data_IF_739586061347
#
_entry.id   IF_739586061347
#
_cell.length_a   1.000
_cell.length_b   1.000
_cell.length_c   1.000
_cell.angle_alpha   90.00
_cell.angle_beta   90.00
_cell.angle_gamma   90.00
#
_symmetry.space_group_name_H-M   'P 1'
#
loop_
_entity.id
_entity.type
_entity.pdbx_description
1 polymer ?
#
# COMPACT_ATOMS: atom_id res chain seq x y z
N UNK A 1 -29.98 -12.92 8.06
CA UNK A 1 -30.68 -11.63 7.43
C UNK A 1 -30.47 -10.40 6.79
N UNK A 2 -30.38 -10.45 5.50
CA UNK A 2 -29.39 -8.80 4.91
C UNK A 2 -30.38 -7.94 5.45
N UNK A 3 -29.81 -7.10 6.19
CA UNK A 3 -30.60 -5.68 6.59
C UNK A 3 -31.13 -5.49 5.45
N UNK A 4 -31.77 -5.61 4.33
CA UNK A 4 -32.78 -4.71 3.34
C UNK A 4 -33.28 -3.71 3.61
N UNK A 5 -31.68 -2.12 3.41
CA UNK A 5 -32.68 -0.71 3.67
C UNK A 5 -33.79 -0.84 3.03
N UNK A 6 -35.23 0.11 3.07
CA UNK A 6 -36.06 -0.06 2.26
C UNK A 6 -35.82 0.74 0.91
N UNK A 7 -34.84 0.59 0.29
CA UNK A 7 -34.09 0.99 -0.82
C UNK A 7 -34.08 0.11 -1.74
N UNK A 8 -33.76 -1.22 -1.24
CA UNK A 8 -33.84 -2.58 -2.08
C UNK A 8 -32.04 -3.06 -2.32
N UNK A 9 -31.04 -2.54 -1.47
CA UNK A 9 -29.81 -2.37 -1.68
C UNK A 9 -29.24 -3.43 -0.70
N UNK A 10 -28.89 -4.50 -0.94
CA UNK A 10 -27.95 -5.47 -0.17
C UNK A 10 -27.28 -4.23 0.83
N UNK A 11 -27.15 -4.30 2.23
CA UNK A 11 -25.97 -4.05 3.09
C UNK A 11 -25.08 -5.44 2.91
N UNK A 12 -24.21 -4.88 3.49
CA UNK A 12 -23.62 -6.40 3.97
C UNK A 12 -23.39 -6.09 5.27
N UNK A 13 -23.53 -7.81 5.69
CA UNK A 13 -23.95 -8.16 7.47
C UNK A 13 -22.41 -7.50 8.48
N UNK A 14 -23.04 -6.51 9.31
CA UNK A 14 -22.42 -5.34 9.97
C UNK A 14 -21.26 -5.95 11.14
N UNK A 15 -20.34 -6.58 10.43
CA UNK A 15 -18.88 -7.40 10.60
C UNK A 15 -18.10 -6.44 11.59
N UNK A 16 -18.57 -5.57 12.90
CA UNK A 16 -17.70 -4.96 13.61
C UNK A 16 -16.17 -5.69 14.23
N UNK A 17 -16.39 -7.00 14.40
CA UNK A 17 -15.50 -7.38 15.03
C UNK A 17 -14.31 -7.60 13.98
N UNK A 18 -14.74 -8.08 12.55
CA UNK A 18 -13.51 -8.10 11.69
C UNK A 18 -12.92 -7.07 10.75
N UNK A 19 -14.00 -5.93 11.16
CA UNK A 19 -13.41 -4.58 10.65
C UNK A 19 -12.28 -3.76 11.85
N UNK A 20 -12.57 -4.17 13.11
CA UNK A 20 -11.90 -3.59 14.39
C UNK A 20 -10.64 -4.61 14.45
N UNK A 21 -10.67 -5.57 14.65
CA UNK A 21 -9.14 -6.73 14.33
C UNK A 21 -8.18 -6.72 13.61
N UNK A 22 -8.94 -6.54 12.14
CA UNK A 22 -8.48 -6.85 10.90
C UNK A 22 -7.79 -5.65 10.56
N UNK A 23 -8.57 -4.37 10.33
CA UNK A 23 -8.09 -3.37 9.64
C UNK A 23 -7.33 -2.29 10.89
N UNK A 24 -7.55 -2.71 11.88
CA UNK A 24 -6.75 -2.07 12.95
C UNK A 24 -4.90 -3.03 12.89
N UNK A 25 -5.30 -4.07 12.40
CA UNK A 25 -4.06 -4.91 12.61
C UNK A 25 -3.37 -4.71 11.77
N UNK A 26 -3.61 -4.14 10.09
CA UNK A 26 -3.21 -4.20 8.81
C UNK A 26 -2.81 -2.66 9.03
N UNK A 27 -3.13 -1.40 9.73
CA UNK A 27 -2.71 -0.19 9.80
C UNK A 27 -1.80 -0.19 10.43
N UNK A 28 -1.40 -1.20 11.48
CA UNK A 28 -0.47 -0.82 12.73
C UNK A 28 0.92 -1.18 11.65
N UNK A 29 1.10 -2.68 10.85
CA UNK A 29 1.76 -3.27 9.78
C UNK A 29 2.35 -2.50 8.75
N UNK A 30 1.37 -1.42 8.30
CA UNK A 30 2.06 -1.17 7.22
C UNK A 30 2.14 0.23 7.64
N UNK A 31 2.06 1.07 8.77
CA UNK A 31 2.66 2.11 9.43
C UNK A 31 4.11 1.55 9.72
N UNK A 32 4.49 0.62 10.19
CA UNK A 32 5.80 0.00 10.90
C UNK A 32 6.72 -0.01 9.50
N UNK A 33 5.59 -0.69 8.00
CA UNK A 33 6.67 -0.73 6.79
C UNK A 33 7.47 0.16 6.65
N UNK A 34 5.90 1.44 6.91
CA UNK A 34 6.57 3.07 5.94
C UNK A 34 7.70 3.06 6.77
N UNK A 35 7.46 3.76 8.19
CA UNK A 35 8.95 4.34 8.98
C UNK A 35 9.97 3.29 8.61
N UNK A 36 10.26 2.31 9.01
CA UNK A 36 11.36 1.39 8.33
C UNK A 36 11.69 1.01 7.13
N UNK A 37 11.13 1.12 6.13
CA UNK A 37 11.91 1.14 4.49
C UNK A 37 11.00 2.51 3.90
N UNK A 38 10.34 3.64 4.05
CA UNK A 38 10.18 4.71 3.46
C UNK A 38 11.42 5.56 3.54
N UNK A 39 11.47 6.05 5.11
CA UNK A 39 12.58 6.82 5.19
C UNK A 39 13.79 6.72 4.74
N UNK A 40 14.56 5.13 5.41
CA UNK A 40 15.92 4.88 5.01
C UNK A 40 15.87 4.66 3.24
N UNK A 41 15.22 4.35 2.87
CA UNK A 41 15.18 4.31 1.23
C UNK A 41 15.60 5.68 0.35
N UNK A 42 14.47 6.86 1.07
CA UNK A 42 14.80 7.87 0.40
C UNK A 42 16.17 8.69 0.95
N UNK A 43 16.45 8.61 2.05
CA UNK A 43 17.64 8.95 2.22
C UNK A 43 19.16 8.22 1.57
N UNK A 44 18.53 6.94 1.27
CA UNK A 44 19.95 6.08 0.46
C UNK A 44 19.81 6.56 -0.28
N UNK A 45 18.19 6.87 -1.24
CA UNK A 45 18.65 7.70 -2.68
C UNK A 45 18.79 8.72 -3.01
N UNK A 46 18.72 9.52 -2.22
CA UNK A 46 19.07 11.12 -2.22
C UNK A 46 20.55 11.27 -1.60
N UNK A 47 21.63 10.18 -0.78
CA UNK A 47 22.74 10.31 -0.90
C UNK A 47 23.29 10.17 -1.89
N UNK A 48 22.82 8.29 -2.06
CA UNK A 48 23.26 8.16 -3.70
C UNK A 48 23.39 8.79 -5.10
N UNK A 49 22.54 10.09 -4.97
CA UNK A 49 22.50 10.55 -6.34
C UNK A 49 23.40 11.84 -6.07
N UNK A 50 23.26 12.14 -5.22
CA UNK A 50 24.24 13.32 -4.48
C UNK A 50 25.56 12.78 -4.87
N UNK A 51 26.42 11.59 -4.68
CA UNK A 51 27.45 11.17 -5.15
C UNK A 51 27.43 11.09 -6.17
N UNK A 52 26.88 10.63 -6.89
CA UNK A 52 26.77 11.02 -8.83
C UNK A 52 27.36 12.49 -9.44
N UNK A 53 26.54 12.69 -8.53
CA UNK A 53 26.67 14.56 -9.21
C UNK A 53 27.98 15.18 -8.38
N UNK A 54 28.14 14.63 -7.41
CA UNK A 54 30.15 15.12 -7.28
C UNK A 54 31.11 14.19 -7.77
N UNK A 55 30.24 13.51 -8.59
CA UNK A 55 31.56 12.82 -9.78
C UNK A 55 31.03 13.40 -11.09
N UNK A 56 30.05 13.08 -11.39
CA UNK A 56 29.96 14.17 -12.87
C UNK A 56 28.16 14.86 -12.82
N UNK A 57 28.09 16.18 -12.49
CA UNK A 57 26.62 16.57 -13.12
C UNK A 57 26.02 16.17 -13.88
N UNK A 58 26.50 15.58 -15.12
CA UNK A 58 25.57 15.56 -16.58
C UNK A 58 24.88 13.65 -16.27
N UNK A 59 25.64 12.86 -15.57
CA UNK A 59 25.39 11.67 -15.44
C UNK A 59 24.33 12.01 -14.20
N UNK A 60 24.54 12.72 -13.01
CA UNK A 60 24.12 13.04 -11.84
C UNK A 60 22.20 13.75 -12.07
N UNK A 61 22.34 14.22 -13.25
CA UNK A 61 20.70 15.03 -14.12
C UNK A 61 20.40 13.47 -14.55
N UNK A 62 20.73 12.60 -15.67
CA UNK A 62 20.30 11.90 -15.74
C UNK A 62 19.65 10.49 -14.69
N UNK A 63 20.56 10.49 -13.69
CA UNK A 63 19.72 10.03 -12.61
C UNK A 63 18.84 10.13 -12.21
N UNK A 64 18.64 11.92 -11.92
CA UNK A 64 17.47 12.47 -11.69
C UNK A 64 16.51 12.24 -12.49
N UNK A 65 16.67 12.44 -13.67
CA UNK A 65 15.12 12.20 -15.25
C UNK A 65 15.20 10.51 -14.69
N UNK A 66 15.78 9.71 -14.33
CA UNK A 66 15.25 8.63 -14.35
C UNK A 66 14.93 7.52 -13.65
N UNK A 67 14.78 8.73 -12.58
CA UNK A 67 13.96 8.56 -11.35
C UNK A 67 12.30 8.50 -11.08
N UNK A 68 12.13 9.83 -12.07
CA UNK A 68 11.02 9.71 -12.38
C UNK A 68 9.86 9.12 -12.60
N UNK A 69 10.07 7.90 -13.62
CA UNK A 69 9.11 6.41 -13.49
C UNK A 69 8.67 6.23 -12.16
N UNK A 70 9.71 6.20 -11.37
CA UNK A 70 8.74 5.48 -10.02
C UNK A 70 7.82 6.38 -9.23
N UNK A 71 7.56 7.62 -9.30
CA UNK A 71 6.53 8.44 -8.59
C UNK A 71 5.74 8.48 -9.50
N UNK A 72 5.37 7.93 -11.03
CA UNK A 72 4.42 8.19 -11.89
C UNK A 72 4.12 6.17 -11.68
N UNK A 73 4.78 5.27 -11.53
CA UNK A 73 4.34 4.19 -11.31
C UNK A 73 3.51 4.07 -9.80
N UNK A 74 3.98 4.68 -9.06
CA UNK A 74 3.64 4.79 -7.17
C UNK A 74 1.96 5.57 -7.35
N UNK A 75 2.38 6.83 -8.06
CA UNK A 75 0.81 7.47 -8.24
C UNK A 75 -0.50 6.35 -8.79
N UNK A 76 -0.03 5.78 -10.15
CA UNK A 76 -1.11 4.76 -10.68
C UNK A 76 -1.46 4.09 -10.19
N UNK A 77 -0.66 3.16 -9.47
CA UNK A 77 -0.28 2.00 -8.46
C UNK A 77 -1.57 2.30 -6.91
N UNK A 78 -1.17 3.47 -6.49
CA UNK A 78 -1.90 4.07 -5.25
C UNK A 78 -3.34 4.30 -5.48
N UNK A 79 -3.34 4.78 -6.38
CA UNK A 79 -4.99 5.55 -6.93
C UNK A 79 -5.53 4.05 -7.18
N UNK A 80 -5.26 3.04 -7.66
CA UNK A 80 -5.94 1.77 -8.23
C UNK A 80 -5.74 0.72 -7.19
N UNK A 81 -4.72 0.59 -6.26
CA UNK A 81 -4.70 -0.57 -5.35
C UNK A 81 -5.33 0.10 -3.98
N UNK A 82 -5.82 1.71 -3.68
CA UNK A 82 -7.08 2.04 -2.52
C UNK A 82 -8.39 1.31 -3.13
N UNK A 83 -8.28 1.09 -4.25
CA UNK A 83 -10.31 0.89 -4.30
C UNK A 83 -10.03 -0.22 -4.35
N UNK A 84 -8.97 -1.29 -4.84
CA UNK A 84 -9.24 -2.67 -4.81
C UNK A 84 -8.85 -3.02 -3.59
N UNK A 85 -8.21 -2.58 -2.84
CA UNK A 85 -8.18 -3.20 -1.19
C UNK A 85 -9.39 -3.12 -0.23
N UNK A 86 -9.71 -1.35 -0.77
CA UNK A 86 -11.68 -1.00 -0.46
C UNK A 86 -12.28 -2.43 -0.22
N UNK A 87 -12.27 -2.98 -1.80
CA UNK A 87 -13.29 -3.80 -2.11
C UNK A 87 -12.71 -5.37 -1.40
N UNK A 88 -11.56 -5.50 -1.57
CA UNK A 88 -11.06 -6.76 -1.06
C UNK A 88 -11.50 -7.08 0.15
N UNK A 89 -11.08 -5.84 1.03
CA UNK A 89 -11.64 -5.62 2.56
C UNK A 89 -12.75 -5.92 3.22
N UNK A 90 -14.27 -5.29 1.92
CA UNK A 90 -15.39 -5.82 1.86
C UNK A 90 -15.79 -6.94 2.22
N UNK A 91 -15.13 -7.83 0.99
CA UNK A 91 -15.45 -9.00 0.89
C UNK A 91 -14.45 -10.03 1.50
N UNK A 92 -13.59 -9.41 2.68
CA UNK A 92 -13.17 -10.23 3.85
C UNK A 92 -13.88 -10.10 4.64
N UNK A 93 -14.45 -9.15 4.95
CA UNK A 93 -15.33 -9.03 6.48
C UNK A 93 -16.49 -9.59 6.41
N UNK A 94 -17.25 -9.87 5.23
CA UNK A 94 -18.34 -10.63 4.41
C UNK A 94 -18.30 -11.77 4.93
N UNK A 95 -16.80 -12.53 4.26
CA UNK A 95 -17.07 -14.15 4.35
C UNK A 95 -16.37 -14.25 6.21
N UNK A 96 -16.25 -13.31 6.87
CA UNK A 96 -15.82 -13.74 8.17
C UNK A 96 -17.34 -13.72 8.67
N UNK A 97 -18.52 -12.78 8.36
CA UNK A 97 -19.91 -12.98 8.88
C UNK A 97 -20.70 -14.32 8.85
N UNK A 98 -20.04 -14.80 7.36
CA UNK A 98 -20.91 -15.73 6.60
C UNK A 98 -20.02 -16.96 7.46
N UNK A 99 -18.94 -17.20 7.55
CA UNK A 99 -18.38 -17.96 8.20
C UNK A 99 -19.13 -18.54 9.44
N UNK A 100 -19.33 -17.25 10.30
CA UNK A 100 -19.87 -17.57 11.86
C UNK A 100 -21.69 -17.85 11.46
N UNK A 101 -22.36 -17.32 10.27
CA UNK A 101 -23.54 -17.98 10.51
C UNK A 101 -23.57 -19.37 9.98
N UNK A 102 -22.66 -19.71 9.18
CA UNK A 102 -22.70 -21.22 8.78
C UNK A 102 -21.90 -22.26 9.60
N UNK A 103 -21.08 -21.62 10.58
CA UNK A 103 -20.48 -22.41 12.07
C UNK A 103 -22.04 -22.36 13.16
N UNK A 104 -22.44 -21.38 13.11
CA UNK A 104 -23.60 -21.16 14.42
C UNK A 104 -24.78 -21.42 13.89
N UNK A 105 -25.53 -20.97 12.59
CA UNK A 105 -26.59 -20.84 12.49
C UNK A 105 -27.29 -21.70 11.29
N UNK A 106 -26.09 -22.85 10.87
CA UNK A 106 -26.58 -23.84 9.95
C UNK A 106 -26.62 -23.79 8.88
N UNK A 107 -26.34 -22.15 8.42
CA UNK A 107 -26.97 -21.51 7.05
C UNK A 107 -26.40 -22.32 6.13
N UNK A 108 -26.71 -21.94 4.57
CA UNK A 108 -26.69 -22.74 3.41
C UNK A 108 -25.15 -21.80 2.82
N UNK A 109 -24.45 -23.09 2.38
CA UNK A 109 -22.93 -23.02 1.90
C UNK A 109 -22.74 -22.35 0.36
N UNK A 110 -23.52 -21.83 -0.36
CA UNK A 110 -23.94 -21.32 -1.67
C UNK A 110 -23.27 -19.96 -1.35
N UNK A 111 -24.23 -19.37 -0.76
CA UNK A 111 -23.75 -17.64 -0.34
C UNK A 111 -22.03 -17.51 0.52
N UNK A 112 -21.69 -18.60 1.48
CA UNK A 112 -20.04 -18.22 1.62
C UNK A 112 -19.38 -18.86 0.11
N UNK A 113 -19.78 -19.50 -0.53
CA UNK A 113 -18.67 -19.75 -1.69
C UNK A 113 -18.48 -18.65 -2.72
N UNK A 114 -20.10 -17.99 -2.76
CA UNK A 114 -20.36 -16.65 -3.74
C UNK A 114 -18.97 -15.42 -3.25
N UNK A 115 -19.12 -15.71 -1.65
CA UNK A 115 -17.74 -14.58 -0.84
C UNK A 115 -16.99 -14.48 -1.40
N UNK A 116 -16.59 -15.68 -1.15
CA UNK A 116 -15.13 -16.36 -1.41
C UNK A 116 -14.37 -16.11 -2.61
N UNK A 117 -15.64 -16.43 -3.62
CA UNK A 117 -15.31 -15.83 -5.19
C UNK A 117 -15.13 -14.48 -5.15
N UNK A 118 -15.85 -13.94 -4.64
CA UNK A 118 -15.45 -12.24 -4.86
C UNK A 118 -14.49 -11.55 -4.20
N UNK A 119 -13.89 -11.99 -2.69
CA UNK A 119 -12.77 -11.90 -2.28
C UNK A 119 -11.54 -12.28 -2.83
N UNK A 120 -11.51 -13.43 -3.87
CA UNK A 120 -10.32 -13.88 -4.54
C UNK A 120 -10.12 -13.27 -5.53
N UNK A 121 -11.48 -12.90 -6.54
CA UNK A 121 -11.36 -11.70 -7.50
C UNK A 121 -10.70 -10.36 -7.15
N UNK A 122 -11.20 -9.85 -5.90
CA UNK A 122 -10.52 -8.46 -5.28
C UNK A 122 -9.16 -8.72 -5.05
N UNK A 123 -8.41 -9.80 -4.54
CA UNK A 123 -7.02 -10.51 -4.36
C UNK A 123 -6.17 -9.98 -5.62
N UNK A 124 -7.18 -11.17 -6.40
CA UNK A 124 -6.54 -11.02 -7.86
C UNK A 124 -5.97 -9.82 -8.45
N UNK A 125 -6.74 -8.66 -8.78
CA UNK A 125 -6.55 -7.72 -8.58
C UNK A 125 -5.35 -6.65 -8.29
N UNK A 126 -5.48 -6.91 -6.89
CA UNK A 126 -4.11 -6.47 -6.28
C UNK A 126 -2.70 -7.13 -6.25
N UNK A 127 -3.06 -8.44 -6.72
CA UNK A 127 -1.65 -9.26 -7.22
C UNK A 127 -1.15 -8.76 -8.42
N UNK A 128 -2.33 -8.26 -9.32
CA UNK A 128 -2.10 -8.07 -10.94
C UNK A 128 -1.60 -6.39 -10.80
N UNK A 129 -1.70 -5.58 -9.98
CA UNK A 129 -1.24 -4.29 -9.88
C UNK A 129 0.15 -4.16 -8.84
N UNK A 130 0.73 -5.20 -8.27
CA UNK A 130 1.94 -5.96 -7.54
C UNK A 130 2.82 -6.36 -8.91
N UNK A 131 2.12 -7.32 -9.65
CA UNK A 131 3.47 -7.44 -10.73
C UNK A 131 3.63 -6.35 -11.50
N UNK A 132 2.59 -5.36 -11.91
CA UNK A 132 2.61 -4.16 -12.73
C UNK A 132 4.09 -3.18 -12.02
N UNK A 133 3.86 -3.09 -10.64
CA UNK A 133 4.80 -2.38 -9.77
C UNK A 133 6.01 -2.43 -9.68
N UNK A 134 6.15 -4.22 -9.59
CA UNK A 134 7.67 -4.86 -9.71
C UNK A 134 7.96 -5.02 -10.97
N UNK A 135 7.22 -5.89 -11.80
CA UNK A 135 7.85 -5.31 -13.37
C UNK A 135 8.46 -4.13 -13.88
N UNK A 136 7.75 -3.05 -14.11
CA UNK A 136 8.11 -1.56 -14.45
C UNK A 136 9.14 -1.10 -13.62
N UNK A 137 9.22 -1.90 -12.13
CA UNK A 137 10.24 -0.82 -10.97
C UNK A 137 11.00 -1.37 -11.74
N UNK A 138 11.42 -2.90 -11.46
CA UNK A 138 12.54 -3.55 -11.96
C UNK A 138 13.29 -3.03 -13.61
N UNK A 139 12.23 -3.12 -14.34
CA UNK A 139 12.78 -2.60 -15.77
C UNK A 139 13.41 -1.16 -15.55
N UNK A 140 12.43 0.18 -15.26
CA UNK A 140 12.99 0.96 -14.63
C UNK A 140 14.55 0.99 -14.37
N UNK A 141 14.75 0.41 -13.13
CA UNK A 141 16.25 0.29 -12.60
C UNK A 141 17.41 -0.13 -13.05
N UNK A 142 17.19 -0.82 -14.09
CA UNK A 142 17.78 -1.97 -14.55
C UNK A 142 18.09 -1.32 -15.74
N UNK A 143 17.52 -0.37 -16.72
CA UNK A 143 17.52 0.25 -17.37
C UNK A 143 18.17 1.46 -17.66
N UNK A 144 17.86 1.79 -16.61
CA UNK A 144 18.72 3.33 -16.27
C UNK A 144 20.12 3.26 -15.92
N UNK A 145 19.94 1.52 -14.48
CA UNK A 145 21.76 1.67 -14.31
C UNK A 145 22.79 1.46 -15.90
N UNK A 146 21.69 0.91 -16.80
CA UNK A 146 22.81 0.09 -17.79
C UNK A 146 22.69 1.58 -18.96
N UNK A 147 21.89 2.71 -19.34
CA UNK A 147 22.15 3.88 -19.55
C UNK A 147 23.12 4.68 -19.14
N UNK A 148 23.12 4.95 -17.63
CA UNK A 148 24.11 5.81 -16.68
C UNK A 148 25.59 5.04 -17.19
N UNK A 149 25.56 3.96 -16.78
CA UNK A 149 26.85 3.12 -17.29
C UNK A 149 26.96 3.06 -18.66
N UNK A 150 26.48 3.59 -19.38
CA UNK A 150 26.76 3.34 -20.59
C UNK A 150 27.64 4.78 -20.95
N UNK A 151 26.73 6.00 -20.15
CA UNK A 151 27.40 7.27 -19.90
C UNK A 151 28.48 7.27 -19.60
N UNK A 152 28.60 6.53 -18.25
CA UNK A 152 30.08 6.49 -17.59
C UNK A 152 31.41 6.60 -18.58
N UNK A 153 30.74 5.15 -19.03
CA UNK A 153 32.08 4.42 -20.08
C UNK A 153 32.59 5.66 -21.12
N UNK A 154 31.31 5.83 -21.87
CA UNK A 154 31.99 7.26 -22.76
C UNK A 154 32.84 8.22 -22.37
N UNK A 155 32.30 8.81 -21.09
CA UNK A 155 33.43 9.48 -20.16
C UNK A 155 34.36 8.93 -19.72
N UNK A 156 34.87 8.16 -19.18
CA UNK A 156 35.94 7.41 -19.03
C UNK A 156 36.81 7.25 -20.25
N UNK A 157 36.58 6.65 -21.07
CA UNK A 157 37.10 7.17 -22.21
C UNK A 157 37.59 7.91 -23.43
N UNK A 158 36.60 9.33 -22.62
CA UNK A 158 37.35 10.53 -22.72
C UNK A 158 38.51 10.77 -22.04
N UNK A 159 38.70 10.39 -21.03
CA UNK A 159 39.60 10.77 -20.21
C UNK A 159 39.40 11.64 -19.17
N UNK A 160 37.58 11.94 -19.41
CA UNK A 160 37.15 12.77 -17.97
C UNK A 160 36.69 12.40 -17.13
N UNK A 161 36.85 11.15 -16.63
CA UNK A 161 36.65 10.10 -15.56
C UNK A 161 37.52 9.38 -15.25
N UNK A 162 38.31 8.83 -14.21
CA UNK A 162 39.02 7.71 -14.11
C UNK A 162 38.31 6.48 -13.84
N UNK A 163 38.59 5.05 -14.00
CA UNK A 163 37.76 4.04 -13.29
C UNK A 163 37.35 4.08 -12.03
N UNK A 164 38.23 4.20 -11.40
CA UNK A 164 37.58 4.12 -9.83
C UNK A 164 36.56 5.00 -9.60
N UNK A 165 36.73 6.22 -10.31
CA UNK A 165 35.19 7.17 -10.57
C UNK A 165 34.25 6.33 -11.11
N UNK A 166 33.98 5.63 -12.45
CA UNK A 166 33.28 5.32 -12.84
C UNK A 166 32.53 3.73 -12.31
N UNK A 167 33.26 3.14 -11.27
CA UNK A 167 33.10 2.15 -10.44
C UNK A 167 32.31 2.41 -9.21
N UNK A 168 32.17 3.74 -8.97
CA UNK A 168 31.47 4.69 -8.11
C UNK A 168 30.15 4.61 -8.28
N UNK A 169 30.26 5.41 -9.77
CA UNK A 169 28.74 5.62 -10.18
C UNK A 169 28.32 4.92 -10.88
N UNK A 170 28.54 3.63 -10.96
CA UNK A 170 27.80 2.36 -11.45
C UNK A 170 27.08 1.86 -9.89
N UNK A 171 28.13 2.03 -8.69
CA UNK A 171 27.57 1.36 -7.18
C UNK A 171 26.29 2.44 -6.89
N UNK A 172 27.19 3.36 -7.03
CA UNK A 172 25.51 4.44 -6.90
C UNK A 172 24.70 4.88 -7.58
N UNK A 173 24.59 4.64 -8.82
CA UNK A 173 23.22 4.45 -10.03
C UNK A 173 22.63 2.83 -9.17
N UNK A 174 23.17 2.02 -8.76
CA UNK A 174 22.18 0.63 -8.67
C UNK A 174 21.94 0.68 -7.05
N UNK A 175 22.10 2.02 -6.38
CA UNK A 175 22.08 2.16 -5.15
C UNK A 175 20.57 2.95 -4.81
N UNK A 176 20.76 3.91 -5.94
CA UNK A 176 20.01 5.08 -5.55
C UNK A 176 18.49 4.74 -6.35
N UNK A 177 18.71 3.78 -7.55
CA UNK A 177 17.22 2.93 -8.06
C UNK A 177 16.79 1.95 -7.14
N UNK A 178 17.43 1.11 -6.94
CA UNK A 178 17.20 -0.01 -6.03
C UNK A 178 16.37 0.74 -4.43
N UNK A 179 17.34 1.53 -3.86
CA UNK A 179 16.50 2.21 -3.09
C UNK A 179 15.14 3.68 -3.33
N UNK A 180 15.32 3.72 -4.53
CA UNK A 180 14.16 4.86 -5.00
C UNK A 180 12.88 3.78 -5.16
N UNK A 181 13.23 3.00 -5.80
CA UNK A 181 11.88 1.70 -6.30
C UNK A 181 11.24 0.97 -4.87
N UNK A 182 12.20 0.88 -3.56
CA UNK A 182 11.86 0.41 -2.67
C UNK A 182 11.01 1.57 -1.44
N UNK A 183 11.50 2.28 -1.89
CA UNK A 183 10.92 4.06 -1.12
C UNK A 183 9.22 3.95 -1.71
N UNK A 184 9.26 3.98 -3.09
CA UNK A 184 8.31 4.31 -3.72
C UNK A 184 7.09 3.04 -3.57
N UNK A 185 7.45 1.86 -2.98
CA UNK A 185 6.43 0.36 -2.48
C UNK A 185 5.83 0.94 -1.14
N UNK A 186 6.83 1.46 -0.90
CA UNK A 186 6.73 1.40 0.74
C UNK A 186 5.29 2.89 1.12
N UNK A 187 5.55 3.54 -0.38
CA UNK A 187 4.47 4.66 -0.42
C UNK A 187 2.67 3.61 -1.14
N UNK A 188 3.29 3.20 -2.11
CA UNK A 188 2.16 1.85 -2.58
C UNK A 188 1.33 1.28 -1.18
N UNK A 189 2.00 0.71 -0.28
CA UNK A 189 1.56 -0.15 0.72
C UNK A 189 0.92 1.22 1.42
N UNK A 190 1.55 2.02 1.94
CA UNK A 190 0.86 3.30 2.54
C UNK A 190 -1.22 3.71 2.38
N UNK A 191 -0.87 3.78 0.92
CA UNK A 191 -1.84 4.13 -0.06
C UNK A 191 -3.25 2.96 0.46
N UNK A 192 -2.82 1.87 0.29
CA UNK A 192 -3.77 0.92 1.06
C UNK A 192 -4.17 0.57 2.22
N UNK A 193 -3.72 1.07 3.25
CA UNK A 193 -3.96 1.77 4.65
C UNK A 193 -4.97 2.71 4.75
N UNK A 194 -4.77 3.41 3.41
CA UNK A 194 -5.93 4.45 3.70
C UNK A 194 -7.46 3.47 3.58
N UNK A 195 -7.73 2.68 2.83
CA UNK A 195 -9.09 1.92 2.85
C UNK A 195 -9.46 1.37 4.25
N UNK A 196 -8.37 0.99 4.71
CA UNK A 196 -8.62 0.18 5.94
C UNK A 196 -9.26 1.94 7.27
N UNK A 197 -7.91 2.49 7.64
CA UNK A 197 -8.54 3.62 8.08
C UNK A 197 -9.75 4.47 7.81
N UNK A 198 -10.28 4.53 6.67
CA UNK A 198 -11.61 4.97 6.60
C UNK A 198 -12.59 4.29 6.38
N UNK A 199 -12.45 2.53 6.86
CA UNK A 199 -13.69 1.81 7.07
C UNK A 199 -13.69 2.12 8.68
N UNK A 200 -12.45 1.69 9.63
CA UNK A 200 -12.73 2.11 10.94
C UNK A 200 -12.80 3.59 11.51
N UNK A 201 -12.85 4.34 10.63
CA UNK A 201 -13.03 5.93 10.86
C UNK A 201 -14.50 6.20 10.65
N UNK A 202 -15.50 5.82 9.89
CA UNK A 202 -16.66 5.63 9.64
C UNK A 202 -17.39 4.90 10.31
N UNK A 203 -17.03 3.43 11.00
CA UNK A 203 -17.44 2.94 12.25
C UNK A 203 -17.38 4.15 13.41
N UNK A 204 -16.07 4.37 13.97
CA UNK A 204 -16.16 5.02 15.04
C UNK A 204 -17.18 6.52 15.34
N UNK A 205 -17.12 6.99 13.88
CA UNK A 205 -18.10 8.58 13.79
C UNK A 205 -19.50 7.97 13.94
N UNK A 206 -20.11 6.75 13.23
CA UNK A 206 -21.12 6.57 14.12
C UNK A 206 -21.84 6.23 14.89
N UNK A 207 -20.97 5.61 15.76
CA UNK A 207 -20.68 4.78 17.05
C UNK A 207 -20.92 6.46 17.99
N UNK A 208 -20.08 6.97 17.63
CA UNK A 208 -20.00 8.80 18.77
C UNK A 208 -21.31 9.58 18.32
N UNK A 209 -21.61 9.29 17.05
CA UNK A 209 -22.80 9.96 16.96
C UNK A 209 -24.26 9.17 17.53
N UNK A 210 -24.30 8.34 17.40
CA UNK A 210 -25.38 7.33 18.25
C UNK A 210 -25.08 7.79 19.59
N UNK A 211 -23.79 7.61 20.15
CA UNK A 211 -23.54 7.91 21.78
C UNK A 211 -23.70 9.30 22.00
N UNK A 212 -24.00 10.40 21.15
CA UNK A 212 -24.36 11.79 21.40
C UNK A 212 -25.56 12.05 21.36
N UNK A 213 -26.20 10.99 20.43
CA UNK A 213 -27.33 11.29 20.32
C UNK A 213 -28.88 10.53 21.36
N UNK A 214 -28.44 9.88 21.69
CA UNK A 214 -28.40 8.44 23.25
C UNK A 214 -28.01 9.10 24.96
N UNK A 215 -27.70 10.77 24.67
CA UNK A 215 -27.65 11.41 25.61
C UNK A 215 -26.01 10.58 26.68
N UNK A 216 -25.47 10.30 25.80
CA UNK A 216 -24.25 9.48 26.72
C UNK A 216 -22.58 9.99 26.41
N UNK A 217 -22.99 11.34 26.12
CA UNK A 217 -21.28 11.72 25.59
C UNK A 217 -20.43 11.93 27.14
N UNK A 218 -19.51 11.11 27.28
CA UNK A 218 -18.89 11.34 28.21
C UNK A 218 -18.40 9.37 28.18
N UNK A 219 -18.51 9.10 27.60
CA UNK A 219 -18.16 7.39 27.87
C UNK A 219 -16.87 7.46 27.12
N UNK A 220 -15.46 6.81 27.94
CA UNK A 220 -14.20 7.13 27.13
C UNK A 220 -14.97 5.61 26.22
N UNK A 221 -13.57 6.30 25.19
CA UNK A 221 -13.97 5.43 23.77
C UNK A 221 -14.07 3.72 23.69
N UNK A 222 -13.34 3.36 25.08
CA UNK A 222 -13.34 2.64 25.57
C UNK A 222 -14.51 1.27 25.98
N UNK A 223 -15.35 2.46 26.25
CA UNK A 223 -16.50 1.63 27.35
C UNK A 223 -17.53 1.93 25.42
N UNK A 224 -17.64 2.46 24.48
CA UNK A 224 -17.94 2.75 23.44
C UNK A 224 -17.29 0.97 22.56
N UNK A 225 -16.51 0.92 22.62
CA UNK A 225 -15.60 -0.19 22.17
C UNK A 225 -15.60 -1.38 22.56
N UNK A 226 -16.26 -1.47 23.91
CA UNK A 226 -16.38 -2.53 24.58
C UNK A 226 -17.84 -3.20 24.65
N UNK A 227 -18.62 -2.06 24.54
CA UNK A 227 -20.20 -2.51 24.32
C UNK A 227 -20.56 -2.56 22.75
N UNK A 228 -19.90 -2.34 22.20
CA UNK A 228 -20.29 -2.98 20.28
C UNK A 228 -19.84 -3.83 20.06
N UNK A 229 -18.61 -4.77 20.62
CA UNK A 229 -18.32 -5.92 20.64
C UNK A 229 -18.61 -6.69 21.47
N UNK A 230 -19.86 -6.41 22.14
CA UNK A 230 -20.52 -7.60 23.09
C UNK A 230 -19.92 -8.50 24.05
N UNK A 231 -18.52 -7.64 24.58
CA UNK A 231 -18.03 -8.20 25.46
C UNK A 231 -18.00 -7.32 26.91
#
# INVERSE_FOLDING_TARGET
MLKINENGNNEPLDDVIGRVSSDIDFVIWNINAVLTTLLPNVFTAVASTITIFSFNTSIGLAMLASSAPYMLLAEYYSRKAEVARLEERRAYSASIAYIRDALYERRNGDLLNNVFSWWRKAITNLIWFDRIYWGFGLFTQFSSAAAISYMSIEKARKGEIDVGTLAGIISAALGAHGAMLNAMWALCIQSQTVAAIKRVTIYFTQELYEAKRNGKMGMPLAKVIARALKI
#
